data_IF_677643664788
#
_entry.id   IF_677643664788
#
_cell.length_a   1.000
_cell.length_b   1.000
_cell.length_c   1.000
_cell.angle_alpha   90.00
_cell.angle_beta   90.00
_cell.angle_gamma   90.00
#
_symmetry.space_group_name_H-M   'P 1'
#
loop_
_entity.id
_entity.type
_entity.pdbx_description
1 polymer ?
#
# COMPACT_ATOMS: atom_id res chain seq x y z
N UNK A 1 16.77 -21.73 -13.87
CA UNK A 1 16.28 -22.49 -15.57
C UNK A 1 15.16 -22.02 -16.28
N UNK A 2 15.48 -21.53 -17.37
CA UNK A 2 14.49 -20.69 -17.78
C UNK A 2 12.99 -21.49 -18.72
N UNK A 3 12.06 -21.52 -18.44
CA UNK A 3 10.84 -21.93 -19.58
C UNK A 3 9.97 -20.83 -20.03
N UNK A 4 10.04 -21.29 -21.14
CA UNK A 4 9.28 -20.78 -22.84
C UNK A 4 7.70 -20.73 -22.74
N UNK A 5 7.25 -19.45 -22.68
CA UNK A 5 5.74 -20.34 -23.14
C UNK A 5 5.03 -18.74 -24.02
N UNK A 6 4.45 -19.72 -25.34
CA UNK A 6 3.44 -18.97 -26.20
C UNK A 6 2.65 -18.52 -25.13
N UNK A 7 2.33 -16.92 -25.39
CA UNK A 7 1.43 -16.34 -24.82
C UNK A 7 0.43 -15.35 -25.65
N UNK A 8 -0.68 -15.95 -25.98
CA UNK A 8 -1.37 -15.19 -27.43
C UNK A 8 -0.52 -15.13 -28.84
N UNK A 9 0.64 -16.04 -29.27
CA UNK A 9 1.52 -15.92 -30.30
C UNK A 9 2.47 -15.22 -30.15
N UNK A 10 2.65 -14.59 -28.65
CA UNK A 10 4.21 -14.04 -28.23
C UNK A 10 4.99 -15.28 -27.23
N UNK A 11 6.47 -15.40 -27.46
CA UNK A 11 6.77 -15.98 -26.52
C UNK A 11 8.21 -15.30 -25.62
N UNK A 12 7.42 -15.86 -24.79
CA UNK A 12 7.99 -15.44 -23.41
C UNK A 12 8.84 -16.13 -22.66
N UNK A 13 10.05 -15.34 -21.78
CA UNK A 13 10.68 -16.19 -20.86
C UNK A 13 10.20 -16.09 -19.69
N UNK A 14 9.97 -17.53 -18.66
CA UNK A 14 9.82 -17.21 -17.38
C UNK A 14 10.72 -18.19 -16.80
N UNK A 15 10.68 -17.72 -15.23
CA UNK A 15 11.63 -18.43 -13.92
C UNK A 15 10.54 -19.45 -13.90
N UNK A 16 9.51 -19.59 -13.81
CA UNK A 16 8.26 -20.11 -13.26
C UNK A 16 7.21 -20.43 -13.89
N UNK A 17 6.96 -21.66 -14.32
CA UNK A 17 5.18 -22.00 -14.71
C UNK A 17 3.97 -21.21 -14.26
N UNK A 18 3.27 -20.48 -15.29
CA UNK A 18 1.99 -20.13 -14.24
C UNK A 18 1.40 -21.07 -13.61
N UNK A 19 0.82 -20.82 -12.49
CA UNK A 19 -0.16 -21.34 -11.85
C UNK A 19 -1.61 -21.81 -12.84
N UNK A 20 -2.62 -22.67 -12.67
CA UNK A 20 -3.45 -22.87 -13.54
C UNK A 20 -4.99 -21.59 -13.10
N UNK A 21 -4.78 -20.85 -12.37
CA UNK A 21 -5.52 -19.08 -12.03
C UNK A 21 -5.05 -18.30 -12.68
N UNK A 22 -3.59 -18.48 -12.61
CA UNK A 22 -3.25 -17.15 -13.64
C UNK A 22 -3.33 -17.66 -15.12
N UNK A 23 -3.40 -18.85 -15.57
CA UNK A 23 -3.70 -19.32 -16.97
C UNK A 23 -5.35 -19.32 -16.87
N UNK A 24 -6.23 -19.40 -16.63
CA UNK A 24 -7.53 -19.19 -16.60
C UNK A 24 -7.69 -17.65 -16.40
N UNK A 25 -6.94 -16.66 -15.90
CA UNK A 25 -7.16 -14.95 -15.98
C UNK A 25 -6.82 -15.11 -17.36
N UNK A 26 -5.65 -15.36 -18.13
CA UNK A 26 -5.36 -14.82 -19.47
C UNK A 26 -6.33 -15.43 -21.04
N UNK A 27 -6.93 -16.75 -20.18
CA UNK A 27 -7.66 -17.32 -21.24
C UNK A 27 -9.44 -16.48 -20.90
N UNK A 28 -9.98 -15.93 -19.49
CA UNK A 28 -10.38 -14.80 -19.57
C UNK A 28 -10.73 -13.52 -20.24
N UNK A 29 -9.45 -13.26 -20.21
CA UNK A 29 -9.85 -11.73 -19.91
C UNK A 29 -8.71 -11.25 -21.81
N UNK A 30 -7.69 -12.25 -22.39
CA UNK A 30 -7.01 -12.08 -23.14
C UNK A 30 -7.40 -13.12 -24.56
N UNK A 31 -8.78 -14.16 -24.03
CA UNK A 31 -9.18 -14.99 -24.53
C UNK A 31 -8.26 -15.81 -25.82
N UNK A 32 -6.66 -16.42 -24.81
CA UNK A 32 -5.69 -16.79 -24.99
C UNK A 32 -5.29 -17.64 -24.06
N UNK A 33 -4.82 -19.47 -24.63
CA UNK A 33 -4.39 -20.32 -23.88
C UNK A 33 -2.97 -20.22 -23.64
N UNK A 34 -2.56 -20.44 -22.64
CA UNK A 34 -0.96 -20.47 -22.30
C UNK A 34 -0.26 -21.56 -22.67
N UNK A 35 0.44 -22.02 -24.00
CA UNK A 35 1.21 -23.21 -24.03
C UNK A 35 2.74 -23.15 -23.46
N UNK A 36 3.39 -24.07 -23.56
CA UNK A 36 4.79 -24.26 -23.47
C UNK A 36 5.74 -23.93 -24.55
N UNK A 37 6.27 -23.32 -25.03
CA UNK A 37 6.76 -23.06 -26.25
C UNK A 37 8.61 -24.05 -26.48
N UNK A 38 8.92 -24.41 -27.35
CA UNK A 38 10.13 -25.47 -27.83
C UNK A 38 11.22 -24.17 -27.29
N UNK A 39 12.45 -24.98 -26.42
CA UNK A 39 13.63 -24.43 -26.59
C UNK A 39 14.26 -24.08 -27.97
N UNK A 40 14.53 -24.05 -28.68
CA UNK A 40 14.81 -23.86 -30.32
C UNK A 40 14.01 -22.26 -30.71
N UNK A 41 13.00 -21.70 -29.87
CA UNK A 41 12.19 -20.86 -30.49
C UNK A 41 13.34 -19.36 -29.70
N UNK A 42 14.24 -19.85 -28.97
CA UNK A 42 14.90 -18.91 -27.84
C UNK A 42 15.32 -17.63 -28.55
N UNK A 43 15.68 -17.37 -29.68
CA UNK A 43 16.13 -16.17 -30.54
C UNK A 43 14.69 -14.89 -30.47
N UNK A 44 13.68 -15.00 -30.57
CA UNK A 44 12.33 -14.43 -30.17
C UNK A 44 11.57 -13.97 -28.99
N UNK A 45 12.38 -14.06 -28.22
CA UNK A 45 11.53 -14.19 -26.98
C UNK A 45 11.48 -12.42 -26.19
N UNK A 46 10.00 -11.98 -26.36
CA UNK A 46 9.99 -10.48 -26.03
C UNK A 46 9.56 -10.56 -24.76
N UNK A 47 10.06 -8.89 -23.97
CA UNK A 47 10.09 -8.60 -22.82
C UNK A 47 8.40 -8.79 -22.52
N UNK A 48 8.46 -9.49 -21.25
CA UNK A 48 6.64 -9.80 -20.69
C UNK A 48 6.11 -8.75 -20.39
N UNK A 49 6.91 -7.78 -20.17
CA UNK A 49 6.73 -5.91 -20.05
C UNK A 49 5.79 -5.25 -21.21
N UNK A 50 5.92 -5.99 -22.47
CA UNK A 50 5.05 -6.18 -23.97
C UNK A 50 3.85 -6.92 -24.08
N UNK A 51 3.87 -7.63 -23.30
CA UNK A 51 2.44 -8.04 -23.47
C UNK A 51 1.14 -7.75 -23.27
N UNK A 52 1.03 -6.25 -22.53
CA UNK A 52 0.02 -5.67 -22.71
C UNK A 52 -0.63 -4.89 -24.16
N UNK A 53 1.10 -4.56 -24.89
CA UNK A 53 0.80 -3.78 -26.45
C UNK A 53 0.51 -4.75 -27.31
N UNK A 54 0.31 -6.02 -26.97
CA UNK A 54 -0.33 -6.70 -28.36
C UNK A 54 -1.61 -7.33 -27.99
N UNK A 55 -2.45 -6.85 -26.56
CA UNK A 55 -4.14 -6.43 -26.40
C UNK A 55 -4.26 -5.03 -26.64
N UNK A 56 -4.68 -4.55 -27.64
CA UNK A 56 -5.34 -3.30 -27.76
C UNK A 56 -6.44 -2.70 -26.85
N UNK A 57 -6.24 -1.90 -26.11
CA UNK A 57 -6.94 -1.37 -24.98
C UNK A 57 -7.14 0.11 -24.62
N UNK A 58 -8.01 0.79 -24.60
CA UNK A 58 -7.91 2.15 -23.74
C UNK A 58 -6.88 1.81 -22.80
N UNK A 59 -5.70 2.80 -22.71
CA UNK A 59 -5.30 2.98 -21.57
C UNK A 59 -5.48 3.79 -20.19
N UNK A 60 -5.98 3.38 -19.30
CA UNK A 60 -6.66 3.58 -18.57
C UNK A 60 -5.82 3.00 -16.87
N UNK A 61 -4.83 4.10 -16.34
CA UNK A 61 -3.96 3.90 -15.69
C UNK A 61 -3.82 4.79 -14.17
N UNK A 62 -3.47 4.43 -13.25
CA UNK A 62 -3.67 5.05 -11.85
C UNK A 62 -2.37 4.98 -11.59
N UNK A 63 -1.55 6.50 -11.36
CA UNK A 63 -0.39 6.28 -10.91
C UNK A 63 0.06 6.58 -9.26
N UNK A 64 1.07 5.52 -9.21
CA UNK A 64 1.34 5.02 -7.83
C UNK A 64 3.08 5.22 -7.39
N UNK A 65 3.24 5.87 -6.51
CA UNK A 65 4.30 6.81 -5.96
C UNK A 65 4.63 5.39 -4.50
N UNK A 66 6.52 5.53 -4.53
CA UNK A 66 7.06 5.37 -4.00
C UNK A 66 7.38 6.47 -2.88
N UNK A 67 7.99 6.18 -1.83
CA UNK A 67 8.18 7.66 -0.49
C UNK A 67 9.52 8.43 -1.30
N UNK A 68 10.20 7.49 -1.62
CA UNK A 68 11.20 8.39 -2.43
C UNK A 68 11.43 9.17 -3.78
N UNK A 69 10.25 9.24 -4.11
CA UNK A 69 9.40 9.76 -5.69
C UNK A 69 8.84 10.56 -5.82
N UNK A 70 8.62 11.31 -4.32
CA UNK A 70 7.55 12.19 -3.73
C UNK A 70 8.27 13.49 -4.28
N UNK A 71 9.76 13.80 -4.24
CA UNK A 71 10.83 15.18 -4.31
C UNK A 71 10.43 15.14 -5.77
N UNK A 72 10.28 14.35 -7.20
CA UNK A 72 10.37 14.29 -8.57
C UNK A 72 9.46 15.21 -8.58
N UNK A 73 9.70 15.65 -9.98
CA UNK A 73 8.73 16.63 -10.93
C UNK A 73 7.52 16.49 -11.25
N UNK A 74 7.92 15.15 -11.95
CA UNK A 74 6.71 14.45 -12.06
C UNK A 74 5.29 14.20 -10.99
N UNK A 75 6.02 14.02 -10.03
CA UNK A 75 4.92 13.50 -8.76
C UNK A 75 4.28 15.28 -8.67
N UNK A 76 5.01 16.24 -8.54
CA UNK A 76 4.41 17.63 -8.23
C UNK A 76 3.46 17.73 -9.21
N UNK A 77 4.01 17.62 -10.50
CA UNK A 77 3.15 17.93 -11.93
C UNK A 77 1.86 17.51 -11.65
N UNK A 78 1.37 15.99 -11.47
CA UNK A 78 0.78 15.14 -11.15
C UNK A 78 -0.65 15.90 -10.39
N UNK A 79 0.11 16.13 -9.19
CA UNK A 79 -0.83 16.81 -7.53
C UNK A 79 -1.16 17.84 -7.97
N UNK A 80 -0.53 18.75 -9.01
CA UNK A 80 -1.28 20.13 -8.92
C UNK A 80 -2.16 20.49 -10.27
N UNK A 81 -1.98 19.24 -11.05
CA UNK A 81 -3.31 18.84 -12.01
C UNK A 81 -4.29 18.34 -11.38
N UNK A 82 -4.57 18.01 -9.97
CA UNK A 82 -5.34 17.83 -9.35
C UNK A 82 -5.56 16.02 -9.14
N UNK A 83 -4.57 15.09 -9.93
CA UNK A 83 -4.41 13.83 -10.38
C UNK A 83 -4.46 13.29 -8.25
N UNK A 84 -5.01 12.38 -8.24
CA UNK A 84 -4.91 11.92 -6.83
C UNK A 84 -4.01 10.49 -6.34
N UNK A 85 -2.78 10.58 -6.62
CA UNK A 85 -1.75 9.22 -6.88
C UNK A 85 -2.16 8.36 -5.36
N UNK A 86 -1.73 7.25 -5.61
CA UNK A 86 -1.59 5.97 -4.63
C UNK A 86 0.21 6.51 -4.24
N UNK A 87 -0.13 6.38 -3.14
CA UNK A 87 1.46 6.25 -2.27
C UNK A 87 1.51 4.80 -1.56
N UNK A 88 2.94 4.62 -1.68
CA UNK A 88 2.97 3.29 -1.25
C UNK A 88 4.05 3.62 -0.02
N UNK A 89 3.13 3.33 1.31
CA UNK A 89 3.13 3.35 2.84
C UNK A 89 4.49 2.25 3.41
N UNK A 90 5.90 2.34 3.04
CA UNK A 90 6.73 1.41 3.91
C UNK A 90 6.56 0.82 5.01
N UNK A 91 7.01 -0.25 5.25
CA UNK A 91 6.34 -1.05 6.44
C UNK A 91 7.16 -0.09 7.54
N UNK A 92 8.29 0.46 7.61
CA UNK A 92 8.96 1.33 8.48
C UNK A 92 8.43 2.76 8.73
N UNK A 93 6.98 3.07 8.36
CA UNK A 93 6.08 4.68 8.18
C UNK A 93 6.71 4.76 9.81
N UNK A 94 6.37 4.34 11.00
CA UNK A 94 6.74 5.27 12.14
C UNK A 94 8.02 5.38 12.51
N UNK A 95 8.95 5.80 11.27
CA UNK A 95 9.62 6.70 11.94
C UNK A 95 9.32 8.44 11.12
N UNK A 96 9.56 9.23 12.50
CA UNK A 96 8.88 10.11 12.66
C UNK A 96 8.45 11.49 11.31
N UNK A 97 9.90 11.11 10.97
CA UNK A 97 10.32 11.91 9.27
C UNK A 97 9.54 10.98 8.51
N UNK A 98 9.37 9.99 8.38
CA UNK A 98 8.66 9.07 7.14
C UNK A 98 7.05 9.67 7.45
N UNK A 99 6.88 9.45 8.86
CA UNK A 99 5.45 9.06 9.31
C UNK A 99 4.59 10.85 8.91
N UNK A 100 5.34 11.94 9.07
CA UNK A 100 5.17 13.52 8.99
C UNK A 100 5.09 13.55 7.42
N UNK A 101 6.01 12.97 6.37
CA UNK A 101 5.83 13.37 5.23
C UNK A 101 4.43 12.76 4.18
N UNK A 102 4.47 11.42 4.77
CA UNK A 102 2.86 10.29 4.52
C UNK A 102 1.88 11.00 4.83
N UNK A 103 2.05 11.49 5.96
CA UNK A 103 0.90 12.34 6.63
C UNK A 103 0.42 13.24 6.18
N UNK A 104 1.24 14.39 5.61
CA UNK A 104 0.98 15.41 4.66
C UNK A 104 0.63 14.97 3.03
N UNK A 105 1.04 14.51 2.81
CA UNK A 105 0.71 13.96 1.21
C UNK A 105 -0.62 13.50 1.09
N UNK A 106 -1.11 12.83 2.37
CA UNK A 106 -2.17 11.79 2.64
C UNK A 106 -3.49 12.98 2.76
N UNK A 107 -3.07 13.94 3.56
CA UNK A 107 -3.79 15.16 3.85
C UNK A 107 -4.03 15.81 2.52
N UNK A 108 -3.34 16.06 1.18
CA UNK A 108 -2.80 16.76 0.19
C UNK A 108 -4.09 15.72 -0.66
N UNK A 109 -4.04 14.77 -0.37
CA UNK A 109 -5.07 13.90 -1.54
C UNK A 109 -4.57 12.85 -1.77
N UNK A 110 -3.27 12.50 -1.41
CA UNK A 110 -2.98 11.00 -1.63
C UNK A 110 -3.53 9.96 -1.39
N UNK A 111 -3.78 8.36 -2.01
CA UNK A 111 -4.05 7.78 -1.42
C UNK A 111 -3.14 6.60 -1.00
N UNK A 112 -3.04 6.19 0.44
CA UNK A 112 -2.06 5.26 1.03
C UNK A 112 -2.48 3.88 0.38
N UNK A 113 -1.97 3.57 0.40
CA UNK A 113 -1.22 2.24 0.08
C UNK A 113 -0.45 0.78 0.75
N UNK A 114 -0.38 0.34 1.62
CA UNK A 114 0.61 -0.49 2.25
C UNK A 114 1.27 -1.47 1.67
N UNK A 115 2.43 -1.63 1.75
CA UNK A 115 3.82 -2.22 1.30
C UNK A 115 3.09 -3.50 1.76
N UNK A 116 3.10 -4.79 1.23
CA UNK A 116 2.95 -6.05 1.58
C UNK A 116 4.42 -6.53 1.11
N UNK A 117 5.36 -6.65 1.49
CA UNK A 117 6.82 -6.68 1.03
C UNK A 117 6.69 -8.70 1.45
N UNK A 118 5.48 -9.02 2.27
CA UNK A 118 5.24 -10.55 2.34
C UNK A 118 3.65 -10.61 2.45
N UNK A 119 3.53 -12.28 1.90
CA UNK A 119 2.33 -12.63 1.87
C UNK A 119 2.25 -13.36 2.97
N UNK A 120 2.18 -12.60 4.56
CA UNK A 120 1.79 -12.75 5.51
C UNK A 120 0.40 -12.64 5.82
N UNK A 121 -1.16 -12.94 6.11
CA UNK A 121 -2.09 -12.43 5.98
C UNK A 121 -2.47 -11.72 7.36
N UNK A 122 -1.28 -12.43 9.06
CA UNK A 122 -1.18 -12.13 10.21
C UNK A 122 -0.50 -10.63 9.95
N UNK A 123 0.82 -10.50 9.22
CA UNK A 123 1.54 -8.95 8.80
C UNK A 123 0.55 -7.82 8.49
N UNK A 124 -0.08 -8.20 7.69
CA UNK A 124 -1.06 -7.39 6.95
C UNK A 124 -1.80 -7.10 8.11
N UNK A 125 -2.86 -7.67 8.53
CA UNK A 125 -3.77 -7.08 9.62
C UNK A 125 -3.09 -6.02 10.46
N UNK A 126 -1.89 -6.59 11.24
CA UNK A 126 -1.66 -5.86 12.28
C UNK A 126 -1.03 -4.11 11.43
N UNK A 127 -0.44 -4.15 10.37
CA UNK A 127 0.38 -3.17 9.70
C UNK A 127 -0.84 -2.04 9.42
N UNK A 128 -2.39 -2.86 8.84
CA UNK A 128 -3.61 -2.25 8.56
C UNK A 128 -4.30 -1.18 9.45
N UNK A 129 -4.08 -2.52 10.99
CA UNK A 129 -4.67 -1.66 12.35
C UNK A 129 -3.19 -0.74 12.76
N UNK A 130 -2.61 -0.40 12.54
CA UNK A 130 -1.38 0.42 12.95
C UNK A 130 -1.39 1.93 11.93
N UNK A 131 -1.38 1.35 10.87
CA UNK A 131 -1.39 2.85 9.97
C UNK A 131 -2.90 3.55 9.88
N UNK A 132 -4.29 2.59 10.50
CA UNK A 132 -5.19 3.12 10.87
C UNK A 132 -5.41 3.88 11.83
N UNK A 133 -4.68 3.41 13.03
CA UNK A 133 -4.57 3.98 14.29
C UNK A 133 -3.86 5.48 14.09
N UNK A 134 -2.70 5.24 13.37
CA UNK A 134 -2.13 6.41 12.65
C UNK A 134 -2.55 7.28 12.10
N UNK A 135 -3.55 7.34 11.93
CA UNK A 135 -4.56 8.22 10.95
C UNK A 135 -4.17 7.76 9.42
N UNK A 136 -3.64 7.37 8.78
CA UNK A 136 -3.08 7.31 7.22
C UNK A 136 -4.06 6.32 7.14
N UNK A 137 -4.56 5.30 7.49
CA UNK A 137 -5.53 4.55 7.09
C UNK A 137 -5.72 3.78 5.16
N UNK A 138 -5.10 3.45 5.07
CA UNK A 138 -4.64 2.33 4.01
C UNK A 138 -6.09 1.83 2.96
N UNK A 139 -5.84 2.28 1.93
CA UNK A 139 -6.85 1.88 0.87
C UNK A 139 -6.88 0.99 -0.22
N UNK A 140 -5.89 -0.04 -0.07
CA UNK A 140 -5.17 -1.18 -0.99
C UNK A 140 -4.09 -1.17 -0.40
N UNK A 141 -3.60 -2.83 -0.98
CA UNK A 141 -2.47 -3.45 -0.42
C UNK A 141 -1.47 -3.56 -1.92
N UNK A 142 -0.21 -3.25 -1.72
CA UNK A 142 1.08 -3.63 -2.82
C UNK A 142 2.17 -4.78 -2.63
N UNK A 143 1.88 -5.54 -3.49
CA UNK A 143 2.22 -6.92 -3.30
C UNK A 143 3.89 -6.97 -4.31
N UNK A 144 4.70 -6.68 -3.82
CA UNK A 144 6.38 -7.01 -4.55
C UNK A 144 7.07 -8.05 -5.15
N UNK A 145 6.39 -9.02 -4.68
CA UNK A 145 6.27 -10.20 -5.04
C UNK A 145 5.95 -10.79 -6.17
N UNK A 146 5.07 -10.27 -6.42
CA UNK A 146 4.11 -10.79 -7.81
C UNK A 146 3.40 -11.28 -7.62
N UNK A 147 2.71 -12.30 -8.30
CA UNK A 147 1.38 -12.84 -8.45
C UNK A 147 1.68 -14.33 -7.79
N UNK A 148 1.30 -14.68 -6.82
CA UNK A 148 0.89 -15.81 -5.86
C UNK A 148 -0.47 -15.91 -5.77
N UNK A 149 -0.93 -17.33 -6.01
CA UNK A 149 -2.39 -18.25 -5.78
C UNK A 149 -2.76 -17.96 -4.20
N UNK A 150 -1.82 -17.90 -2.93
CA UNK A 150 -2.62 -17.62 -1.88
C UNK A 150 -2.60 -16.29 -1.51
N UNK A 151 -2.62 -15.10 -2.50
CA UNK A 151 -3.21 -13.65 -2.62
C UNK A 151 -4.32 -13.68 -2.47
N UNK A 152 -5.51 -14.37 -2.73
CA UNK A 152 -6.68 -15.29 -2.63
C UNK A 152 -7.33 -15.40 -1.28
N UNK A 153 -5.69 -15.60 -0.48
CA UNK A 153 -6.56 -16.03 0.64
C UNK A 153 -6.29 -14.88 1.73
N UNK A 154 -5.92 -13.08 1.41
CA UNK A 154 -5.56 -12.51 1.76
C UNK A 154 -7.31 -11.99 2.03
N UNK A 155 -7.64 -10.73 2.69
CA UNK A 155 -9.24 -10.20 3.01
C UNK A 155 -9.74 -10.08 2.19
N UNK A 156 -10.85 -9.32 1.63
CA UNK A 156 -11.44 -8.54 0.86
C UNK A 156 -10.96 -7.03 0.55
N UNK A 157 -10.36 -6.75 -0.48
CA UNK A 157 -10.11 -5.36 -0.94
C UNK A 157 -9.36 -5.32 -2.38
N UNK A 158 -9.02 -4.06 -2.62
CA UNK A 158 -8.01 -3.85 -3.50
C UNK A 158 -6.75 -4.32 -3.44
N UNK A 159 -6.16 -4.75 -4.15
CA UNK A 159 -4.24 -5.64 -4.32
C UNK A 159 -3.44 -4.97 -5.49
N UNK A 160 -2.54 -4.71 -5.07
CA UNK A 160 -1.82 -4.33 -6.65
C UNK A 160 -0.49 -4.93 -7.20
N UNK A 161 -0.53 -5.76 -7.84
CA UNK A 161 0.36 -7.03 -8.06
C UNK A 161 1.71 -6.72 -8.98
N UNK A 162 2.63 -6.50 -8.72
CA UNK A 162 4.16 -6.03 -9.24
C UNK A 162 4.57 -6.84 -10.25
N UNK A 163 4.57 -6.64 -11.48
CA UNK A 163 5.00 -7.69 -13.03
C UNK A 163 6.51 -7.64 -12.65
N UNK A 164 6.88 -8.82 -12.10
CA UNK A 164 7.93 -8.84 -11.73
C UNK A 164 8.71 -9.51 -13.01
N UNK A 165 10.06 -9.21 -13.32
CA UNK A 165 11.01 -9.76 -14.36
C UNK A 165 11.06 -11.37 -14.52
N UNK A 166 10.54 -12.59 -15.44
CA UNK A 166 10.79 -13.61 -15.31
C UNK A 166 9.45 -14.33 -14.40
N UNK A 167 8.65 -13.55 -14.23
CA UNK A 167 7.25 -14.28 -14.20
C UNK A 167 5.64 -13.44 -15.28
N UNK A 168 5.66 -14.19 -15.28
CA UNK A 168 4.37 -13.78 -16.21
C UNK A 168 2.94 -13.01 -15.11
N UNK A 169 3.02 -11.56 -15.40
CA UNK A 169 2.09 -10.77 -14.73
C UNK A 169 1.06 -11.33 -15.17
N UNK A 170 0.03 -10.45 -14.18
CA UNK A 170 -1.44 -10.44 -14.58
C UNK A 170 -1.80 -10.05 -15.70
N UNK A 171 -2.53 -10.20 -16.52
CA UNK A 171 -3.43 -9.55 -17.70
C UNK A 171 -3.72 -7.92 -17.00
N UNK A 172 -3.53 -6.97 -17.97
CA UNK A 172 -3.48 -5.06 -17.82
C UNK A 172 -5.33 -5.15 -17.58
N UNK A 173 -5.56 -5.86 -16.68
CA UNK A 173 -7.06 -5.47 -16.60
C UNK A 173 -7.51 -5.68 -15.21
N UNK A 174 -8.61 -4.78 -15.15
CA UNK A 174 -9.27 -5.46 -13.63
C UNK A 174 -9.63 -6.68 -13.60
N UNK A 175 -8.82 -7.53 -12.39
CA UNK A 175 -9.37 -8.85 -12.36
C UNK A 175 -10.18 -9.06 -11.14
N UNK A 176 -10.82 -9.48 -11.08
CA UNK A 176 -12.19 -9.45 -9.61
C UNK A 176 -12.04 -11.59 -9.58
N UNK A 177 -12.07 -11.33 -8.38
CA UNK A 177 -11.73 -12.75 -7.71
C UNK A 177 -12.42 -13.15 -6.32
N UNK A 178 -13.90 -13.24 -6.11
CA UNK A 178 -14.25 -13.32 -4.95
C UNK A 178 -14.39 -12.05 -4.55
N UNK A 179 -14.35 -11.49 -3.23
CA UNK A 179 -13.90 -10.30 -2.61
C UNK A 179 -12.48 -9.21 -2.65
N UNK A 180 -11.71 -10.22 -3.72
CA UNK A 180 -10.43 -9.41 -4.04
C UNK A 180 -10.80 -8.56 -5.22
N UNK A 181 -10.12 -7.35 -5.49
CA UNK A 181 -10.12 -6.96 -6.62
C UNK A 181 -7.90 -7.00 -7.00
N UNK A 182 -7.60 -7.36 -8.26
CA UNK A 182 -6.21 -7.19 -8.86
C UNK A 182 -6.43 -6.66 -9.66
N UNK A 183 -4.93 -5.65 -10.22
CA UNK A 183 -4.16 -4.42 -10.90
C UNK A 183 -2.86 -5.23 -10.66
N UNK A 184 -2.36 -5.54 -12.08
CA UNK A 184 -1.22 -5.49 -12.49
C UNK A 184 -0.60 -4.10 -12.58
N UNK A 185 0.66 -3.71 -11.93
CA UNK A 185 1.25 -2.67 -11.84
C UNK A 185 2.59 -2.68 -12.57
N UNK A 186 3.04 -2.26 -13.26
CA UNK A 186 4.45 -1.84 -14.12
C UNK A 186 4.99 -0.78 -13.48
N UNK A 187 6.44 -1.27 -13.53
CA UNK A 187 7.45 -0.12 -13.03
C UNK A 187 7.89 0.92 -14.17
N UNK A 188 7.44 1.97 -13.70
CA UNK A 188 7.94 3.25 -15.00
C UNK A 188 7.68 3.53 -15.98
N UNK A 189 7.03 2.54 -16.87
CA UNK A 189 6.56 2.54 -18.33
C UNK A 189 4.54 2.60 -18.22
N UNK A 190 4.42 3.52 -18.62
CA UNK A 190 2.97 3.30 -19.43
C UNK A 190 2.93 2.10 -20.61
N UNK A 191 1.97 1.70 -20.22
CA UNK A 191 1.23 0.38 -21.35
C UNK A 191 0.19 -0.03 -21.43
N UNK A 192 -0.35 -0.48 -22.70
CA UNK A 192 -2.06 -0.30 -23.06
C UNK A 192 -2.85 -1.43 -21.93
N UNK A 193 -3.87 -0.79 -22.21
CA UNK A 193 -4.71 -1.17 -20.76
C UNK A 193 -5.35 -0.68 -19.63
N UNK A 194 -5.68 -1.33 -19.03
CA UNK A 194 -6.12 -0.84 -17.20
C UNK A 194 -5.44 -1.65 -16.62
N UNK A 195 -4.57 -0.57 -15.53
CA UNK A 195 -4.37 -1.27 -14.34
C UNK A 195 -3.20 0.16 -13.73
N UNK A 196 -1.85 -0.25 -13.32
CA UNK A 196 -1.17 0.57 -12.22
C UNK A 196 -0.02 1.26 -12.80
N UNK A 197 0.50 2.24 -12.62
CA UNK A 197 1.93 2.74 -13.35
C UNK A 197 2.45 2.92 -11.90
N UNK A 198 4.07 2.63 -11.70
CA UNK A 198 4.64 2.64 -10.66
C UNK A 198 5.51 3.74 -10.94
N UNK A 199 5.92 4.66 -10.26
CA UNK A 199 6.78 6.00 -9.99
C UNK A 199 7.06 6.50 -11.28
N UNK A 200 5.71 6.66 -12.16
CA UNK A 200 5.92 6.94 -13.51
C UNK A 200 6.82 8.11 -14.27
N UNK A 201 8.16 8.22 -15.21
CA UNK A 201 8.63 9.02 -15.75
C UNK A 201 8.32 10.32 -15.81
N UNK A 202 7.24 10.10 -16.73
CA UNK A 202 6.24 11.32 -17.51
C UNK A 202 4.94 11.64 -16.92
N UNK A 203 4.57 12.75 -17.84
CA UNK A 203 2.84 12.65 -17.26
C UNK A 203 2.03 12.08 -18.10
N UNK A 204 0.87 11.74 -17.47
CA UNK A 204 0.08 10.72 -17.89
C UNK A 204 -1.22 12.12 -18.42
N UNK A 205 -1.72 11.49 -19.57
CA UNK A 205 -2.78 12.78 -20.21
C UNK A 205 -3.98 12.15 -19.23
N UNK A 206 -4.72 13.17 -19.17
CA UNK A 206 -6.50 13.55 -18.19
C UNK A 206 -6.81 12.29 -18.63
N UNK A 207 -7.35 11.88 -19.61
CA UNK A 207 -8.08 11.02 -20.69
C UNK A 207 -7.57 9.72 -20.13
N UNK A 208 -6.14 9.30 -19.56
CA UNK A 208 -5.28 7.96 -19.40
C UNK A 208 -5.89 7.74 -17.80
N UNK A 209 -6.08 8.73 -17.56
CA UNK A 209 -6.49 8.73 -15.45
C UNK A 209 -7.59 8.14 -15.41
N UNK A 210 -7.39 6.69 -14.42
CA UNK A 210 -8.33 6.00 -13.46
C UNK A 210 -8.65 5.14 -12.81
N UNK A 211 -9.03 5.95 -11.53
CA UNK A 211 -8.93 5.28 -10.22
C UNK A 211 -9.57 3.81 -9.78
N UNK A 212 -8.87 3.43 -9.21
CA UNK A 212 -9.63 1.80 -9.11
C UNK A 212 -10.25 2.02 -8.09
N UNK A 213 -11.36 1.33 -7.83
CA UNK A 213 -12.73 1.01 -6.69
C UNK A 213 -11.79 0.93 -5.79
N UNK A 214 -11.47 1.55 -4.59
CA UNK A 214 -10.94 1.95 -3.67
C UNK A 214 -11.62 1.36 -2.69
N UNK A 215 -10.83 0.06 -1.68
CA UNK A 215 -11.55 -0.10 -0.32
C UNK A 215 -10.79 -1.81 0.04
N UNK A 216 -10.16 -1.59 1.44
CA UNK A 216 -9.49 -2.58 1.90
C UNK A 216 -9.95 -2.84 3.02
N UNK A 217 -10.02 -4.30 3.86
CA UNK A 217 -11.01 -4.98 5.24
C UNK A 217 -10.16 -5.75 5.88
N UNK A 218 -9.81 -5.90 6.92
CA UNK A 218 -9.43 -6.70 7.66
C UNK A 218 -9.66 -7.31 9.24
N UNK A 219 -9.60 -8.83 9.40
CA UNK A 219 -10.00 -8.58 11.02
C UNK A 219 -8.54 -8.65 12.38
N UNK A 220 -8.64 -7.84 12.96
CA UNK A 220 -7.78 -7.60 13.95
C UNK A 220 -8.41 -7.87 15.10
N UNK A 221 -8.39 -8.82 16.06
CA UNK A 221 -8.64 -8.87 17.52
C UNK A 221 -10.07 -9.38 17.89
N UNK A 222 -10.57 -10.25 16.66
CA UNK A 222 -11.89 -10.48 15.97
C UNK A 222 -12.28 -9.34 15.70
N UNK A 223 -12.46 -8.00 15.70
CA UNK A 223 -12.85 -6.90 15.10
C UNK A 223 -12.67 -6.83 14.05
N UNK A 224 -13.79 -6.73 13.10
CA UNK A 224 -13.20 -6.11 11.57
C UNK A 224 -13.34 -5.02 11.27
N UNK A 225 -12.71 -4.32 10.54
CA UNK A 225 -12.74 -3.22 9.83
C UNK A 225 -12.57 -3.10 8.45
N UNK A 226 -13.27 -1.94 8.18
CA UNK A 226 -13.58 -2.07 6.71
C UNK A 226 -12.94 -0.38 6.04
N UNK A 227 -12.05 -0.22 5.34
CA UNK A 227 -11.49 0.72 5.38
C UNK A 227 -12.16 1.68 3.75
N UNK A 228 -12.83 2.33 3.55
CA UNK A 228 -13.41 3.21 2.38
C UNK A 228 -13.23 4.43 1.95
N UNK A 229 -13.94 5.07 1.28
CA UNK A 229 -13.26 6.57 0.63
C UNK A 229 -13.63 7.54 2.19
N UNK A 230 -14.63 7.54 2.70
CA UNK A 230 -14.75 8.52 3.59
C UNK A 230 -14.15 8.17 5.40
N UNK A 231 -14.12 7.16 5.96
CA UNK A 231 -13.80 6.48 6.75
C UNK A 231 -13.51 5.27 7.01
N UNK A 232 -13.08 4.94 7.97
CA UNK A 232 -12.61 3.30 8.16
C UNK A 232 -14.23 2.88 8.80
N UNK A 233 -14.67 1.61 8.56
CA UNK A 233 -16.17 1.23 9.32
C UNK A 233 -15.68 0.15 10.33
N UNK A 234 -16.02 0.23 11.13
CA UNK A 234 -15.56 -0.96 12.61
C UNK A 234 -16.90 -0.66 13.81
N UNK A 235 -16.79 -1.71 14.51
CA UNK A 235 -17.42 -1.50 15.62
C UNK A 235 -17.58 -0.32 16.96
N UNK A 236 -17.63 -0.35 18.07
CA UNK A 236 -17.68 0.91 18.94
C UNK A 236 -16.20 0.33 19.77
N UNK A 237 -15.85 -1.39 19.82
CA UNK A 237 -14.58 -1.66 20.36
C UNK A 237 -13.45 -1.23 18.87
N UNK A 238 -13.60 -1.75 18.50
CA UNK A 238 -12.47 -0.92 16.42
C UNK A 238 -12.61 0.00 16.93
N UNK A 239 -13.28 1.30 17.81
CA UNK A 239 -12.89 2.53 17.26
C UNK A 239 -12.11 2.48 19.02
N UNK A 240 -12.24 1.92 20.07
CA UNK A 240 -11.78 2.33 20.95
C UNK A 240 -9.99 1.32 21.00
N UNK A 241 -9.98 0.52 19.74
CA UNK A 241 -8.62 -0.44 19.33
C UNK A 241 -7.71 0.96 18.50
N UNK A 242 -8.60 1.61 17.87
CA UNK A 242 -7.48 2.87 16.87
C UNK A 242 -7.54 3.66 18.22
N UNK A 243 -8.08 4.20 18.36
CA UNK A 243 -7.96 5.73 19.36
C UNK A 243 -7.22 5.01 20.76
N UNK A 244 -6.39 3.60 21.08
CA UNK A 244 -5.58 3.55 22.08
C UNK A 244 -3.98 3.76 21.20
N UNK A 245 -4.08 3.45 20.19
CA UNK A 245 -3.22 3.73 18.82
C UNK A 245 -2.90 5.50 18.47
N UNK A 246 -3.77 6.11 18.71
CA UNK A 246 -3.53 7.46 19.35
C UNK A 246 -2.57 7.80 20.13
N UNK A 247 -2.83 7.10 21.11
CA UNK A 247 -2.15 7.57 22.33
C UNK A 247 -0.60 6.82 22.51
N UNK A 248 -0.62 5.44 22.04
CA UNK A 248 0.71 5.08 21.98
C UNK A 248 1.44 5.52 20.98
N UNK A 249 1.20 5.70 19.92
CA UNK A 249 1.67 6.18 18.79
C UNK A 249 2.92 6.97 18.98
N UNK A 250 2.35 8.69 19.51
CA UNK A 250 2.57 9.85 19.78
C UNK A 250 4.22 9.53 21.11
N UNK A 251 3.84 8.40 21.88
CA UNK A 251 5.19 8.11 22.74
C UNK A 251 5.79 6.88 22.30
N UNK A 252 5.49 6.38 21.35
CA UNK A 252 6.54 6.06 20.34
C UNK A 252 7.70 6.41 19.82
N UNK A 253 6.68 7.78 18.74
CA UNK A 253 7.41 8.22 18.11
C UNK A 253 8.62 9.13 18.71
N UNK A 254 8.12 9.66 19.90
CA UNK A 254 8.92 10.47 20.43
C UNK A 254 9.81 9.83 21.36
N UNK A 255 9.88 8.35 21.66
CA UNK A 255 10.80 7.26 22.52
C UNK A 255 12.01 7.09 21.46
N UNK A 256 11.21 6.98 20.11
CA UNK A 256 12.05 6.58 19.41
C UNK A 256 13.22 7.24 18.58
N UNK A 257 13.00 8.52 18.50
CA UNK A 257 14.38 9.52 17.64
C UNK A 257 15.29 9.08 18.87
N UNK A 258 16.53 9.16 18.20
CA UNK A 258 17.78 9.03 19.08
C UNK A 258 18.12 10.72 19.96
N UNK A 259 17.81 10.45 21.29
CA UNK A 259 18.00 11.63 22.14
C UNK A 259 18.89 12.34 22.45
N UNK A 260 19.93 12.43 21.18
CA UNK A 260 20.71 13.74 21.53
C UNK A 260 20.32 14.60 20.38
N UNK A 261 19.28 14.66 19.04
CA UNK A 261 18.94 15.95 18.62
C UNK A 261 17.92 16.07 18.95
N UNK A 262 17.18 15.52 20.11
CA UNK A 262 15.72 16.52 20.65
C UNK A 262 16.37 17.33 22.28
N UNK A 263 17.54 17.12 22.49
CA UNK A 263 17.83 17.43 23.48
C UNK A 263 18.58 18.91 22.70
N UNK A 264 19.17 18.66 21.79
CA UNK A 264 19.62 20.06 21.16
C UNK A 264 18.40 21.42 20.92
N UNK A 265 17.44 20.83 20.21
CA UNK A 265 16.15 21.62 20.31
C UNK A 265 15.45 22.35 21.61
N UNK A 266 15.76 21.07 22.62
CA UNK A 266 15.37 21.70 23.79
C UNK A 266 16.66 21.89 24.94
N UNK A 267 17.20 22.54 24.31
CA UNK A 267 18.77 22.74 24.69
C UNK A 267 18.58 24.28 25.47
N UNK A 268 17.73 24.90 25.58
CA UNK A 268 17.65 26.25 25.95
C UNK A 268 16.80 26.11 27.13
N UNK A 269 17.11 25.59 27.86
CA UNK A 269 16.20 26.27 29.60
C UNK A 269 14.81 25.54 30.05
N UNK A 270 14.65 24.08 30.24
CA UNK A 270 13.78 23.36 31.32
C UNK A 270 14.66 22.10 31.55
N UNK A 271 15.32 21.88 32.99
CA UNK A 271 15.88 20.74 32.87
C UNK A 271 14.35 19.67 32.83
N UNK A 272 14.65 18.09 32.46
CA UNK A 272 14.09 17.20 32.49
C UNK A 272 13.54 16.83 34.26
N UNK A 273 14.31 17.14 35.09
CA UNK A 273 13.43 17.11 36.24
C UNK A 273 12.37 17.96 36.68
N UNK A 274 12.30 19.54 36.06
CA UNK A 274 10.76 20.35 36.46
C UNK A 274 9.97 19.34 35.28
N UNK A 275 10.06 19.10 34.21
CA UNK A 275 8.75 18.20 33.70
C UNK A 275 8.67 16.98 34.46
N UNK A 276 9.42 15.71 34.93
CA UNK A 276 9.06 15.27 35.71
C UNK A 276 8.25 15.54 37.35
N UNK A 277 8.67 16.40 37.54
CA UNK A 277 8.13 16.98 38.73
C UNK A 277 6.38 17.38 38.49
N UNK A 278 6.71 17.97 37.23
CA UNK A 278 5.15 18.38 37.06
C UNK A 278 4.34 17.66 36.68
N UNK A 279 4.35 16.35 35.86
CA UNK A 279 3.88 15.62 35.99
C UNK A 279 3.64 14.81 37.10
N UNK A 280 4.21 14.45 38.04
CA UNK A 280 4.19 14.07 39.42
C UNK A 280 2.91 14.74 40.12
N UNK A 281 3.35 16.47 39.84
CA UNK A 281 2.22 16.96 40.65
C UNK A 281 0.70 17.16 40.46
N UNK A 282 0.94 16.69 38.98
CA UNK A 282 -0.77 16.85 38.33
C UNK A 282 -1.31 15.55 38.76
N UNK A 283 -0.20 14.64 38.89
CA UNK A 283 -1.07 13.36 39.33
C UNK A 283 -1.40 13.39 41.30
N UNK A 284 -0.31 13.62 41.53
CA UNK A 284 -1.16 14.02 43.12
C UNK A 284 -2.36 15.18 42.82
N UNK A 285 -2.23 16.10 41.87
CA UNK A 285 -3.29 17.04 42.13
C UNK A 285 -4.91 15.96 41.72
N UNK A 286 -5.01 14.94 40.61
CA UNK A 286 -5.54 14.59 39.85
C UNK A 286 -6.07 13.34 41.49
N UNK A 287 -5.23 12.74 42.00
CA UNK A 287 -5.72 11.84 43.27
C UNK A 287 -6.24 12.39 44.25
N UNK A 288 -5.75 13.63 44.58
CA UNK A 288 -6.40 14.68 45.54
C UNK A 288 -7.86 15.07 45.19
N UNK A 289 -7.90 15.42 44.32
CA UNK A 289 -9.14 15.93 43.39
C UNK A 289 -10.40 14.83 43.37
N UNK A 290 -9.97 13.84 42.83
CA UNK A 290 -10.53 12.41 43.28
C UNK A 290 -10.91 11.80 44.37
N UNK A 291 -9.84 11.82 45.37
CA UNK A 291 -10.27 11.06 46.71
C UNK A 291 -11.69 12.56 46.86
N UNK A 292 -10.77 13.64 47.11
CA UNK A 292 -12.07 14.56 48.08
C UNK A 292 -13.52 14.98 47.29
N UNK A 293 -13.39 14.00 45.75
CA UNK A 293 -15.03 13.65 45.42
C UNK A 293 -15.82 12.57 45.44
N UNK A 294 -14.77 11.71 45.96
CA UNK A 294 -15.10 10.20 46.51
C UNK A 294 -15.25 10.33 48.01
N UNK A 295 -15.34 10.86 48.80
CA UNK A 295 -15.31 11.33 50.13
C UNK A 295 -16.13 12.27 50.77
N UNK A 296 -17.22 12.63 49.84
CA UNK A 296 -18.50 13.58 49.79
C UNK A 296 -19.66 12.72 49.21
N UNK A 297 -19.26 11.65 48.73
CA UNK A 297 -20.41 10.65 48.86
C UNK A 297 -20.49 9.74 49.89
#
# INVERSE_FOLDING_TARGET
MSHFLHVCGLVVSVNTLPDPVLSSYYQQYYQCELKTADPVQQQDSSDIKQIPAYFPAPRKLWPVFSLDQLQYETYQTMKNQGIKPGLIIPENFMKPSIYFQIKQEVSEGAIPILDLSSIEPKRFRGLATLATSAGLRPMAAYIQDGWNPNLKTLPAGLYIVQANPGQLPLPARLIQSGQQQFYTAYPQTAFNGTGIILNPQGPLAENEIAYPELGISWTFLNTRFDSQLNRVHTNPLGYVLLSAGIVILPLHLVLSTHYPNLLSFWGTSTSWASVVVIVILMLILLITMLWRRFKKS
#
